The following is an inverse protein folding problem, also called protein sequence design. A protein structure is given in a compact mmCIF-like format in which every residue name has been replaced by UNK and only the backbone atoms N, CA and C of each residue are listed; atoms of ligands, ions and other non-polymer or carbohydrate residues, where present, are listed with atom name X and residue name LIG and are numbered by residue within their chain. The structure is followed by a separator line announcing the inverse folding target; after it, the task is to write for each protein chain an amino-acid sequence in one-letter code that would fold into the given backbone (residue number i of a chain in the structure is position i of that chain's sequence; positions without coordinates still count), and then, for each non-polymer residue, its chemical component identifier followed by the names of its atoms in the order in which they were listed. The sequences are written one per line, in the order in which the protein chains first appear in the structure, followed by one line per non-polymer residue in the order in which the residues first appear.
data_IF_168347336172
#
_entry.id   IF_168347336172
#
_cell.length_a   1.000
_cell.length_b   1.000
_cell.length_c   1.000
_cell.angle_alpha   90.00
_cell.angle_beta   90.00
_cell.angle_gamma   90.00
#
_symmetry.space_group_name_H-M   'P 1'
#
loop_
_entity.id
_entity.type
_entity.pdbx_description
1 polymer ?
#
# COMPACT_ATOMS: atom_id res chain seq x y z
N UNK A 1 -0.16 7.32 22.32
CA UNK A 1 -1.15 8.27 21.58
C UNK A 1 0.46 9.09 20.69
N UNK A 2 0.33 9.46 19.52
CA UNK A 2 0.93 10.14 18.96
C UNK A 2 0.90 11.52 19.39
N UNK A 3 2.27 12.53 19.84
CA UNK A 3 2.83 13.36 20.61
C UNK A 3 2.06 13.62 22.06
N UNK A 4 2.33 12.20 22.49
CA UNK A 4 2.58 12.09 23.99
C UNK A 4 3.84 12.22 24.96
N UNK A 5 3.60 12.18 26.44
CA UNK A 5 4.94 12.12 26.53
C UNK A 5 6.01 11.12 26.72
N UNK A 6 5.87 9.81 26.65
CA UNK A 6 6.19 8.65 25.94
C UNK A 6 6.74 8.82 24.41
N UNK A 7 6.26 9.49 23.67
CA UNK A 7 6.28 9.79 22.07
C UNK A 7 8.19 9.43 21.81
N UNK A 8 8.38 9.13 20.91
CA UNK A 8 9.77 9.46 20.31
C UNK A 8 9.86 9.71 19.33
N UNK A 9 10.29 10.97 19.15
CA UNK A 9 10.02 11.89 17.87
C UNK A 9 10.71 11.05 16.64
N UNK A 10 12.06 11.24 16.97
CA UNK A 10 12.65 10.65 16.36
C UNK A 10 12.87 9.09 15.30
N UNK A 11 12.33 8.22 15.99
CA UNK A 11 11.78 6.87 15.88
C UNK A 11 10.72 7.54 14.39
N UNK A 12 9.42 8.15 14.84
CA UNK A 12 8.67 8.35 14.13
C UNK A 12 9.18 8.74 12.76
N UNK A 13 10.00 9.95 13.02
CA UNK A 13 10.43 10.58 11.88
C UNK A 13 11.51 9.66 10.82
N UNK A 14 12.15 8.93 11.40
CA UNK A 14 12.84 7.66 10.88
C UNK A 14 11.95 6.21 10.31
N UNK A 15 10.94 6.25 10.71
CA UNK A 15 9.75 5.41 10.52
C UNK A 15 8.55 5.55 8.93
N UNK A 16 9.02 7.47 9.08
CA UNK A 16 8.10 7.98 7.97
C UNK A 16 9.23 8.38 6.65
N UNK A 17 10.34 8.63 6.94
CA UNK A 17 11.53 8.68 5.94
C UNK A 17 12.02 7.27 5.22
N UNK A 18 12.14 6.02 6.13
CA UNK A 18 12.79 4.92 5.55
C UNK A 18 11.99 4.24 4.06
N UNK A 19 10.89 4.45 4.46
CA UNK A 19 10.08 3.63 3.60
C UNK A 19 10.09 4.61 2.09
N UNK A 20 10.20 5.60 2.16
CA UNK A 20 9.81 6.70 1.36
C UNK A 20 11.37 6.60 -0.10
N UNK A 21 12.69 6.44 1.37
CA UNK A 21 13.58 6.32 0.89
C UNK A 21 13.99 5.37 -0.48
N UNK A 22 13.71 3.92 0.44
CA UNK A 22 13.55 2.67 -0.46
C UNK A 22 12.57 2.55 -1.80
N UNK A 23 11.71 3.57 -1.72
CA UNK A 23 10.87 3.03 -2.75
C UNK A 23 10.97 3.85 -4.26
N UNK A 24 12.32 5.25 -3.74
CA UNK A 24 12.64 5.71 -4.71
C UNK A 24 13.97 4.56 -5.58
N UNK A 25 14.22 3.29 -4.93
CA UNK A 25 15.31 2.79 -5.57
C UNK A 25 14.12 1.51 -6.65
N UNK A 26 13.14 1.75 -6.66
CA UNK A 26 11.67 0.76 -6.97
C UNK A 26 11.46 1.82 -8.68
N UNK A 27 11.91 0.42 -9.84
CA UNK A 27 11.14 1.78 -10.92
C UNK A 27 9.77 1.35 -10.95
N UNK A 28 8.92 0.38 -10.63
CA UNK A 28 7.97 0.07 -11.10
C UNK A 28 6.57 -0.47 -9.40
N UNK A 29 7.02 0.65 -9.29
CA UNK A 29 6.27 0.15 -7.85
C UNK A 29 4.45 0.82 -7.73
N UNK A 30 4.06 -0.32 -6.56
CA UNK A 30 2.62 -0.54 -6.53
C UNK A 30 2.49 -0.50 -5.31
N UNK A 31 1.31 0.17 -5.01
CA UNK A 31 1.28 0.50 -2.89
C UNK A 31 0.24 -0.50 -3.15
N UNK A 32 -0.11 -1.53 -1.92
CA UNK A 32 -1.30 -2.36 -1.68
C UNK A 32 -2.17 -1.53 -0.03
N UNK A 33 -2.83 -1.09 -0.16
CA UNK A 33 -3.49 -0.55 1.18
C UNK A 33 -4.64 -1.48 1.71
N UNK A 34 -4.71 -1.80 3.01
CA UNK A 34 -5.40 -2.96 3.54
C UNK A 34 -6.29 -2.16 4.57
N UNK A 35 -7.74 -2.53 4.33
CA UNK A 35 -8.07 -2.18 5.72
C UNK A 35 -8.32 -0.73 6.18
N UNK A 36 -7.88 0.36 5.90
CA UNK A 36 -7.48 1.46 5.79
C UNK A 36 -9.36 2.38 5.57
N UNK A 37 -10.14 2.38 6.38
CA UNK A 37 -11.25 2.75 6.37
C UNK A 37 -11.16 4.20 6.67
N UNK A 38 -12.04 5.02 6.52
CA UNK A 38 -12.33 6.77 6.78
C UNK A 38 -11.42 6.76 8.37
N UNK A 39 -11.78 6.14 8.98
CA UNK A 39 -11.22 6.00 10.58
C UNK A 39 -9.92 6.83 10.66
N UNK A 40 -8.85 6.42 9.83
CA UNK A 40 -7.57 6.17 9.92
C UNK A 40 -7.24 6.84 8.77
N UNK A 41 -7.98 8.11 8.20
CA UNK A 41 -6.97 8.59 6.20
C UNK A 41 -5.79 8.99 6.64
N UNK A 42 -4.86 8.95 7.88
CA UNK A 42 -3.48 8.54 7.38
C UNK A 42 -2.66 7.85 6.54
N UNK A 43 -3.48 6.47 6.73
CA UNK A 43 -2.66 5.79 5.96
C UNK A 43 -2.93 5.65 4.09
N UNK A 44 -4.43 5.99 3.58
CA UNK A 44 -4.78 6.51 2.70
C UNK A 44 -3.84 7.82 2.01
N UNK A 45 -3.21 9.01 2.76
CA UNK A 45 -2.75 10.06 2.38
C UNK A 45 -1.13 9.78 2.76
N UNK A 46 -0.82 8.47 3.51
CA UNK A 46 0.72 8.08 3.27
C UNK A 46 1.03 7.51 2.29
N UNK A 47 -0.21 6.65 1.63
CA UNK A 47 0.11 5.75 0.36
C UNK A 47 0.36 6.59 -1.01
N UNK A 48 -1.07 7.59 -1.15
CA UNK A 48 -0.86 8.75 -1.68
C UNK A 48 0.52 9.27 -2.26
N UNK A 49 1.65 9.32 -0.86
CA UNK A 49 2.65 10.31 -1.38
C UNK A 49 3.85 9.76 -1.84
N UNK A 50 3.51 8.27 -2.27
CA UNK A 50 4.18 7.17 -3.14
C UNK A 50 4.22 7.75 -4.99
N UNK A 51 2.99 8.35 -5.06
CA UNK A 51 2.72 8.63 -6.85
C UNK A 51 3.02 7.32 -7.07
N UNK A 52 2.71 6.17 -6.82
CA UNK A 52 2.27 5.12 -7.68
C UNK A 52 1.02 4.34 -7.61
N UNK A 53 0.57 3.60 -8.42
CA UNK A 53 -0.63 2.91 -8.77
C UNK A 53 -0.96 2.64 -7.64
N UNK A 54 -1.79 2.41 -7.52
CA UNK A 54 -2.98 1.97 -5.77
C UNK A 54 -3.71 1.09 -5.76
N UNK A 55 -3.36 -0.61 -4.71
CA UNK A 55 -4.59 -1.26 -4.97
C UNK A 55 -5.61 -1.02 -3.52
N UNK A 56 -6.68 -0.65 -3.62
CA UNK A 56 -7.01 -0.66 -2.33
C UNK A 56 -7.67 -1.71 -1.82
N UNK A 57 -7.75 -2.50 -0.64
CA UNK A 57 -8.62 -3.41 -0.27
C UNK A 57 -8.99 -3.35 0.82
N UNK A 58 -10.63 -3.36 0.93
CA UNK A 58 -11.48 -2.69 2.13
C UNK A 58 -12.93 -3.70 1.86
N UNK A 59 -13.73 -3.82 2.87
CA UNK A 59 -14.81 -4.46 3.04
C UNK A 59 -16.25 -3.53 2.73
N UNK A 60 -15.67 -2.24 2.88
CA UNK A 60 -16.95 -1.33 3.05
C UNK A 60 -16.61 -0.36 1.94
N UNK A 61 -15.35 0.25 2.29
CA UNK A 61 -15.09 1.58 1.71
C UNK A 61 -13.36 1.36 0.73
N UNK A 62 -13.61 0.32 -0.44
CA UNK A 62 -12.62 0.28 -1.19
C UNK A 62 -12.51 0.90 -2.39
N UNK A 63 -13.12 2.68 -2.63
CA UNK A 63 -13.37 3.51 -3.62
C UNK A 63 -11.79 3.90 -3.89
N UNK A 64 -11.59 4.81 -5.01
CA UNK A 64 -10.62 5.09 -5.86
C UNK A 64 -10.69 6.20 -6.72
N UNK A 65 -10.02 7.18 -7.15
CA UNK A 65 -10.07 8.30 -7.66
C UNK A 65 -9.49 8.49 -8.62
N UNK A 66 -8.45 7.66 -9.29
CA UNK A 66 -7.34 7.78 -10.15
C UNK A 66 -7.89 6.55 -10.97
N UNK A 67 -7.48 7.10 -12.46
CA UNK A 67 -7.28 6.37 -13.01
C UNK A 67 -7.10 4.73 -13.11
N UNK A 68 -5.70 5.25 -12.73
CA UNK A 68 -4.84 3.88 -12.72
C UNK A 68 -5.05 3.10 -11.34
N UNK A 69 -5.65 3.73 -10.20
CA UNK A 69 -5.98 3.02 -9.32
C UNK A 69 -6.86 1.89 -9.49
N UNK A 70 -7.14 0.91 -8.31
CA UNK A 70 -7.95 -0.63 -8.15
C UNK A 70 -8.16 -0.51 -6.72
N UNK A 71 -10.06 -0.15 -6.68
CA UNK A 71 -10.51 -0.61 -5.22
C UNK A 71 -10.82 -2.17 -5.65
N UNK A 72 -10.62 -2.94 -4.93
CA UNK A 72 -11.05 -4.64 -4.55
C UNK A 72 -12.17 -4.70 -3.04
N UNK A 73 -13.06 -5.03 -3.22
CA UNK A 73 -14.00 -5.04 -2.23
C UNK A 73 -13.95 -6.72 -1.59
N UNK A 74 -13.36 -6.42 -0.43
CA UNK A 74 -12.92 -8.43 0.47
C UNK A 74 -12.40 -7.94 0.92
N UNK A 75 -12.22 -9.60 2.11
CA UNK A 75 -11.03 -9.89 3.01
C UNK A 75 -9.88 -9.42 2.45
N UNK A 76 -8.88 -9.02 2.94
CA UNK A 76 -7.15 -8.99 2.95
C UNK A 76 -7.03 -9.85 2.50
N UNK A 77 -6.96 -11.14 3.24
CA UNK A 77 -6.55 -12.11 2.53
C UNK A 77 -6.60 -12.82 1.63
N UNK A 78 -7.97 -13.20 1.30
CA UNK A 78 -8.72 -13.47 -0.23
C UNK A 78 -8.49 -12.62 -1.28
N UNK A 79 -8.44 -11.74 -1.05
CA UNK A 79 -7.95 -10.61 -2.32
C UNK A 79 -6.47 -11.10 -2.41
N UNK A 80 -5.87 -10.76 -1.58
CA UNK A 80 -4.15 -11.23 -1.85
C UNK A 80 -4.21 -12.72 -2.87
N UNK A 81 -4.69 -13.95 -1.94
CA UNK A 81 -4.86 -15.19 -2.33
C UNK A 81 -5.38 -14.94 -4.28
N UNK A 82 -6.27 -14.47 -4.41
CA UNK A 82 -6.50 -13.93 -5.90
C UNK A 82 -5.66 -13.36 -6.10
N UNK A 83 -5.02 -12.34 -6.38
CA UNK A 83 -4.19 -11.02 -6.94
C UNK A 83 -2.48 -12.42 -7.21
N UNK A 84 -2.21 -13.10 -6.28
CA UNK A 84 -1.54 -14.05 -5.78
C UNK A 84 -1.06 -15.34 -6.99
N UNK A 85 -2.78 -15.70 -7.21
CA UNK A 85 -3.27 -16.91 -8.21
C UNK A 85 -3.20 -16.41 -9.53
N UNK A 86 -3.74 -15.34 -10.00
CA UNK A 86 -3.86 -14.15 -11.30
C UNK A 86 -2.22 -14.52 -11.80
N UNK A 87 -1.46 -14.00 -11.03
CA UNK A 87 0.07 -13.44 -11.14
C UNK A 87 0.95 -14.89 -11.64
N UNK A 88 0.44 -16.04 -10.94
CA UNK A 88 1.10 -17.31 -10.67
C UNK A 88 0.41 -18.27 -12.36
N UNK A 89 -1.11 -17.64 -12.63
CA UNK A 89 -1.33 -18.04 -14.15
C UNK A 89 -0.81 -17.23 -15.18
N UNK A 90 -0.65 -16.11 -14.61
CA UNK A 90 0.21 -15.14 -16.30
C UNK A 90 1.82 -15.33 -16.17
N UNK A 91 2.28 -16.28 -15.44
CA UNK A 91 3.73 -16.91 -15.34
C UNK A 91 4.59 -16.84 -16.48
N UNK A 92 4.63 -15.61 -17.39
CA UNK A 92 5.40 -15.65 -18.56
C UNK A 92 6.32 -14.46 -18.03
N UNK A 93 6.00 -13.61 -16.98
CA UNK A 93 6.75 -12.18 -16.95
C UNK A 93 7.98 -12.26 -15.34
N UNK A 94 8.74 -12.64 -16.02
CA UNK A 94 9.72 -12.03 -15.00
C UNK A 94 10.53 -13.39 -14.26
N UNK A 95 11.59 -13.96 -14.96
CA UNK A 95 12.79 -14.45 -13.95
C UNK A 95 13.50 -13.34 -13.96
N UNK A 96 13.13 -12.63 -12.40
CA UNK A 96 13.66 -11.47 -12.03
C UNK A 96 14.86 -11.88 -11.38
N UNK A 97 16.34 -11.86 -12.34
CA UNK A 97 17.89 -11.91 -12.27
C UNK A 97 17.98 -10.98 -11.40
N UNK A 98 18.97 -11.95 -10.63
CA UNK A 98 19.29 -10.83 -9.09
C UNK A 98 20.78 -10.48 -9.17
#
# INVERSE_FOLDING_TARGET
MFGDESWVPTRTAQQQANPREWAREIERPVVIEIGAGQAVPSIRLFAETFGAPLIRINLEDERVTRQEDVGIRGGALDVLHQIDAALASDARLIEATR
#
